data_IF_203597467389
#
_entry.id   IF_203597467389
#
_cell.length_a   1.000
_cell.length_b   1.000
_cell.length_c   1.000
_cell.angle_alpha   90.00
_cell.angle_beta   90.00
_cell.angle_gamma   90.00
#
_symmetry.space_group_name_H-M   'P 1'
#
loop_
_entity.id
_entity.type
_entity.pdbx_description
1 polymer ?
#
# COMPACT_ATOMS: atom_id res chain seq x y z
N UNK A 1 -18.25 -2.87 -2.42
CA UNK A 1 -18.48 -1.47 -1.36
C UNK A 1 -19.52 -0.45 -1.67
N UNK A 2 -20.22 -0.03 -0.53
CA UNK A 2 -21.16 1.02 -1.47
C UNK A 2 -20.78 2.42 -2.01
N UNK A 3 -21.21 3.70 -2.57
CA UNK A 3 -20.68 4.95 -2.87
C UNK A 3 -20.78 5.75 -1.59
N UNK A 4 -21.87 5.48 -0.92
CA UNK A 4 -22.65 5.91 0.49
C UNK A 4 -21.93 5.98 1.82
N UNK A 5 -21.65 4.90 1.75
CA UNK A 5 -20.83 4.21 2.44
C UNK A 5 -19.34 4.85 3.00
N UNK A 6 -18.83 4.42 1.23
CA UNK A 6 -17.31 5.04 1.40
C UNK A 6 -17.14 6.14 1.55
N UNK A 7 -17.66 7.43 0.93
CA UNK A 7 -18.17 8.68 0.96
C UNK A 7 -17.91 9.08 2.83
N UNK A 8 -18.92 8.62 3.23
CA UNK A 8 -18.96 8.99 4.61
C UNK A 8 -18.11 8.54 5.46
N UNK A 9 -17.56 7.54 5.23
CA UNK A 9 -16.15 6.98 5.98
C UNK A 9 -14.86 8.02 6.04
N UNK A 10 -14.48 8.21 4.64
CA UNK A 10 -13.22 8.90 4.02
C UNK A 10 -13.53 10.34 3.53
N UNK A 11 -14.57 10.86 3.79
CA UNK A 11 -15.02 12.17 4.00
C UNK A 11 -15.55 12.78 5.25
N UNK A 12 -15.35 11.96 6.22
CA UNK A 12 -15.08 12.46 7.72
C UNK A 12 -14.80 13.95 8.26
N UNK A 13 -15.18 14.83 8.65
CA UNK A 13 -14.57 15.83 8.82
C UNK A 13 -13.15 15.96 9.62
N UNK A 14 -13.47 14.73 10.85
CA UNK A 14 -11.73 14.49 11.54
C UNK A 14 -11.09 13.69 10.72
N UNK A 15 -11.32 13.06 9.99
CA UNK A 15 -9.93 12.74 8.21
C UNK A 15 -9.55 13.67 8.07
N UNK A 16 -10.70 14.65 7.62
CA UNK A 16 -9.98 15.77 6.55
C UNK A 16 -9.01 16.79 7.44
N UNK A 17 -9.75 16.99 8.85
CA UNK A 17 -8.74 18.12 10.09
C UNK A 17 -7.01 17.18 10.34
N UNK A 18 -7.09 15.47 10.34
CA UNK A 18 -6.33 14.63 10.56
C UNK A 18 -5.41 14.74 9.80
N UNK A 19 -5.65 14.68 8.60
CA UNK A 19 -4.86 14.57 7.12
C UNK A 19 -4.76 15.97 6.72
N UNK A 20 -5.17 16.85 7.51
CA UNK A 20 -4.72 18.45 6.82
C UNK A 20 -3.72 18.93 7.95
N UNK A 21 -3.62 17.92 8.82
CA UNK A 21 -2.62 18.42 10.35
C UNK A 21 -1.49 17.65 10.47
N UNK A 22 -1.46 16.26 9.59
CA UNK A 22 -0.33 15.55 9.79
C UNK A 22 0.96 15.88 8.38
N UNK A 23 1.54 16.83 9.24
CA UNK A 23 2.30 17.28 7.82
C UNK A 23 3.17 15.98 7.04
N UNK A 24 3.28 15.32 8.39
CA UNK A 24 5.12 14.01 8.26
C UNK A 24 4.65 13.37 6.64
N UNK A 25 2.91 13.14 5.85
CA UNK A 25 2.94 12.32 5.08
C UNK A 25 3.54 12.83 3.85
N UNK A 26 3.15 14.27 4.26
CA UNK A 26 3.33 14.88 2.76
C UNK A 26 4.80 15.56 2.29
N UNK A 27 5.15 15.93 3.72
CA UNK A 27 6.81 16.66 3.62
C UNK A 27 7.78 15.60 3.54
N UNK A 28 7.47 14.47 3.20
CA UNK A 28 8.49 13.21 3.14
C UNK A 28 8.60 12.44 2.08
N UNK A 29 7.51 12.73 1.17
CA UNK A 29 7.26 12.44 -0.11
C UNK A 29 8.06 13.04 -0.76
N UNK A 30 7.87 14.96 -0.02
CA UNK A 30 9.03 15.75 -0.81
C UNK A 30 10.37 15.65 -0.70
N UNK A 31 11.13 14.75 0.26
CA UNK A 31 12.64 14.62 0.54
C UNK A 31 13.20 12.90 -0.76
N UNK A 32 11.80 12.68 -1.38
CA UNK A 32 12.53 11.91 -2.70
C UNK A 32 13.04 10.62 -2.73
N UNK A 33 13.52 10.04 -1.35
CA UNK A 33 14.23 8.98 -0.99
C UNK A 33 13.18 7.94 -1.77
N UNK A 34 12.03 7.63 -2.06
CA UNK A 34 11.15 7.05 -3.08
C UNK A 34 11.88 7.00 -4.20
N UNK A 35 12.11 8.28 -4.66
CA UNK A 35 12.55 8.54 -6.00
C UNK A 35 13.81 7.69 -6.20
N UNK A 36 14.79 7.25 -5.44
CA UNK A 36 16.04 6.74 -5.47
C UNK A 36 15.52 5.39 -5.79
N UNK A 37 14.53 4.76 -4.82
CA UNK A 37 14.33 3.33 -5.98
C UNK A 37 14.15 3.09 -7.50
N UNK A 38 14.01 4.58 -8.35
CA UNK A 38 14.21 4.42 -9.38
C UNK A 38 14.87 5.07 -9.96
N UNK A 39 16.22 5.40 -9.45
CA UNK A 39 17.31 5.99 -10.09
C UNK A 39 18.29 5.01 -10.30
N UNK A 40 19.91 5.03 -10.83
CA UNK A 40 20.82 3.89 -10.88
C UNK A 40 21.40 3.47 -9.73
N UNK A 41 21.66 4.19 -8.63
CA UNK A 41 22.47 4.09 -7.45
C UNK A 41 21.22 3.46 -6.48
N UNK A 42 21.61 2.25 -5.75
CA UNK A 42 21.54 1.43 -4.84
C UNK A 42 21.30 2.42 -3.53
N UNK A 43 20.09 2.23 -2.73
CA UNK A 43 20.12 3.05 -1.61
C UNK A 43 21.39 2.57 -0.41
N UNK A 44 21.61 3.90 0.12
CA UNK A 44 22.84 3.90 1.26
C UNK A 44 22.03 3.65 2.76
N UNK A 45 22.88 3.72 3.49
CA UNK A 45 22.01 3.66 4.77
C UNK A 45 21.58 5.11 5.02
N UNK A 46 22.05 6.12 4.97
CA UNK A 46 20.72 7.23 5.26
C UNK A 46 19.54 7.36 4.39
N UNK A 47 19.45 6.65 2.91
CA UNK A 47 18.38 6.09 3.22
C UNK A 47 17.44 5.76 3.83
N UNK A 48 18.14 4.66 4.26
CA UNK A 48 17.44 3.10 4.78
C UNK A 48 16.55 3.98 6.22
N UNK A 49 17.70 5.07 6.77
CA UNK A 49 17.41 5.84 8.34
C UNK A 49 16.29 6.34 7.44
N UNK A 50 15.93 7.24 6.53
CA UNK A 50 14.39 7.72 6.68
C UNK A 50 13.76 7.66 6.30
N UNK A 51 14.11 5.83 5.86
CA UNK A 51 12.59 5.26 5.46
C UNK A 51 12.35 4.01 6.79
N UNK A 52 13.15 3.86 7.78
CA UNK A 52 12.96 3.36 9.47
C UNK A 52 12.60 4.33 9.97
N UNK A 53 12.80 5.58 9.85
CA UNK A 53 12.45 6.87 10.98
C UNK A 53 11.04 7.33 10.40
N UNK A 54 10.53 7.30 9.18
CA UNK A 54 9.20 7.53 8.94
C UNK A 54 8.42 5.75 9.45
N UNK A 55 8.77 4.83 8.89
CA UNK A 55 8.11 3.80 9.75
C UNK A 55 8.03 3.24 11.20
N UNK A 56 8.85 4.00 11.61
CA UNK A 56 8.81 4.07 13.36
C UNK A 56 7.22 5.20 13.92
N UNK A 57 7.57 6.18 12.67
CA UNK A 57 6.22 7.05 13.30
C UNK A 57 4.98 6.49 12.71
N UNK A 58 4.96 5.33 12.22
CA UNK A 58 3.44 5.02 11.43
C UNK A 58 3.08 3.85 12.39
N UNK A 59 2.13 4.13 13.22
CA UNK A 59 1.32 3.65 14.73
C UNK A 59 2.15 3.42 15.12
N UNK A 60 2.05 1.64 15.54
CA UNK A 60 2.80 0.69 16.35
C UNK A 60 4.19 0.28 15.87
N UNK A 61 4.85 0.54 14.69
CA UNK A 61 6.02 -0.29 14.37
C UNK A 61 7.00 -0.11 14.66
N UNK A 62 7.52 1.24 15.84
CA UNK A 62 8.27 1.32 16.33
C UNK A 62 9.29 0.07 17.17
N UNK A 63 7.77 -0.52 17.71
CA UNK A 63 7.85 -1.93 18.51
C UNK A 63 8.46 -3.41 17.52
N UNK A 64 7.93 -3.48 16.36
CA UNK A 64 8.04 -4.41 15.87
C UNK A 64 10.08 -4.01 14.91
N UNK A 65 10.18 -2.83 14.58
CA UNK A 65 11.39 -2.66 14.27
C UNK A 65 12.56 -2.98 15.71
N UNK A 66 11.96 -2.16 17.05
CA UNK A 66 12.46 -2.98 17.51
C UNK A 66 12.98 -4.34 18.19
N UNK A 67 12.04 -4.80 17.33
CA UNK A 67 11.70 -6.46 18.12
C UNK A 67 12.74 -7.11 16.64
N UNK A 68 12.78 -6.83 15.83
CA UNK A 68 13.73 -7.20 14.49
C UNK A 68 15.17 -7.02 14.97
N UNK A 69 15.46 -5.42 15.23
CA UNK A 69 16.57 -5.07 15.74
C UNK A 69 17.29 -6.03 16.77
N UNK A 70 16.62 -6.52 17.66
CA UNK A 70 16.89 -7.19 19.28
C UNK A 70 16.84 -8.49 18.31
N UNK A 71 16.20 -9.43 17.28
CA UNK A 71 16.48 -10.66 16.93
C UNK A 71 17.69 -10.85 16.10
N UNK A 72 18.39 -9.50 15.39
CA UNK A 72 19.47 -9.78 14.34
C UNK A 72 20.81 -9.02 14.75
N UNK A 73 20.72 -8.84 16.45
CA UNK A 73 21.67 -8.38 17.35
C UNK A 73 22.62 -7.24 17.06
N UNK A 74 22.30 -6.69 15.57
CA UNK A 74 22.67 -5.29 14.97
C UNK A 74 21.99 -4.46 14.18
N UNK A 75 21.93 -3.31 14.14
CA UNK A 75 21.22 -2.29 13.30
C UNK A 75 21.87 -2.54 11.61
N UNK A 76 23.02 -2.46 12.26
CA UNK A 76 23.82 -3.17 10.63
C UNK A 76 23.39 -3.99 9.36
N UNK A 77 23.25 -5.11 10.15
CA UNK A 77 22.59 -6.45 9.23
C UNK A 77 21.13 -6.30 8.64
N UNK A 78 20.26 -5.61 9.66
CA UNK A 78 19.08 -5.08 9.14
C UNK A 78 19.22 -4.02 7.86
N UNK A 79 20.37 -3.16 8.00
CA UNK A 79 20.10 -2.29 6.27
C UNK A 79 21.28 -2.88 5.22
N UNK A 80 21.95 -3.26 5.62
CA UNK A 80 22.31 -4.41 4.52
C UNK A 80 21.34 -5.04 3.52
N UNK A 81 20.79 -6.09 4.64
CA UNK A 81 19.45 -6.47 4.28
C UNK A 81 18.21 -5.92 3.70
N UNK A 82 18.07 -4.75 4.12
CA UNK A 82 17.19 -3.88 3.50
C UNK A 82 17.84 -3.43 2.13
N UNK A 83 18.87 -2.97 1.82
CA UNK A 83 19.85 -2.61 0.49
C UNK A 83 19.27 -3.62 -0.13
N UNK A 84 19.76 -4.91 0.35
CA UNK A 84 19.64 -6.18 -0.27
C UNK A 84 18.22 -6.34 -1.15
N UNK A 85 17.50 -6.05 -0.19
CA UNK A 85 16.12 -6.85 -0.64
C UNK A 85 15.74 -5.32 -1.66
N UNK A 86 15.77 -4.12 -1.57
CA UNK A 86 15.65 -3.36 -1.83
C UNK A 86 16.41 -3.53 -3.82
N UNK A 87 17.78 -3.98 -3.78
CA UNK A 87 18.29 -3.54 -4.74
C UNK A 87 17.84 -5.16 -5.84
N UNK A 88 17.33 -6.25 -5.45
CA UNK A 88 16.86 -7.31 -6.13
C UNK A 88 15.54 -7.27 -6.42
N UNK A 89 14.62 -6.26 -5.68
CA UNK A 89 13.43 -6.14 -6.32
C UNK A 89 13.08 -4.31 -7.01
N UNK A 90 14.28 -4.06 -6.97
CA UNK A 90 14.16 -2.43 -7.83
C UNK A 90 13.86 -2.97 -8.95
N UNK A 91 14.13 -3.81 -10.26
CA UNK A 91 13.97 -3.96 -11.49
C UNK A 91 12.72 -3.89 -11.65
N UNK A 92 11.93 -4.50 -10.62
CA UNK A 92 10.28 -5.04 -10.54
C UNK A 92 9.34 -3.58 -10.40
N UNK A 93 10.10 -2.90 -9.12
CA UNK A 93 9.64 -1.21 -9.23
C UNK A 93 9.47 -0.73 -10.65
N UNK A 94 10.95 -0.58 -10.87
CA UNK A 94 10.80 0.03 -12.13
C UNK A 94 9.54 -0.03 -13.27
N UNK A 95 9.92 -1.77 -13.88
CA UNK A 95 8.37 -2.21 -14.18
C UNK A 95 6.96 -2.21 -14.21
N UNK A 96 6.92 -2.01 -12.75
CA UNK A 96 6.01 -1.41 -12.20
C UNK A 96 4.91 -0.10 -12.15
N UNK A 97 6.40 1.36 -12.40
CA UNK A 97 6.26 2.46 -11.98
C UNK A 97 5.17 3.29 -12.23
N UNK A 98 4.70 3.05 -13.43
CA UNK A 98 3.36 3.41 -14.33
C UNK A 98 2.08 2.90 -14.12
N UNK A 99 2.00 1.40 -13.67
CA UNK A 99 1.13 0.43 -13.29
C UNK A 99 0.31 1.38 -11.82
N UNK A 100 -0.62 1.78 -12.36
CA UNK A 100 -2.08 1.79 -11.27
C UNK A 100 -2.58 0.93 -11.05
N UNK A 101 -3.16 0.88 -9.64
CA UNK A 101 -4.39 0.11 -8.96
C UNK A 101 -5.56 -0.38 -9.64
N UNK A 102 -6.07 0.24 -10.14
CA UNK A 102 -7.38 0.45 -10.82
C UNK A 102 -7.63 0.41 -12.16
N UNK A 103 -6.12 -0.03 -12.77
CA UNK A 103 -5.72 -0.98 -13.84
C UNK A 103 -5.69 -1.95 -14.24
N UNK A 104 -6.12 -2.75 -12.57
CA UNK A 104 -5.98 -4.19 -13.18
C UNK A 104 -6.96 -4.56 -13.42
N UNK A 105 -6.74 -5.89 -14.16
CA UNK A 105 -7.81 -6.71 -14.53
C UNK A 105 -8.15 -8.28 -13.89
N UNK A 106 -8.72 -8.18 -12.95
CA UNK A 106 -8.68 -9.35 -12.03
C UNK A 106 -9.16 -10.59 -13.25
N UNK A 107 -10.35 -10.50 -14.07
CA UNK A 107 -10.76 -11.67 -14.92
C UNK A 107 -9.58 -12.22 -16.21
N UNK A 108 -8.51 -11.15 -16.44
CA UNK A 108 -7.98 -11.17 -17.38
C UNK A 108 -6.50 -11.42 -17.35
N UNK A 109 -5.74 -12.59 -16.43
CA UNK A 109 -4.50 -12.50 -15.90
C UNK A 109 -3.61 -12.75 -17.40
N UNK A 110 -4.32 -13.01 -18.13
CA UNK A 110 -3.41 -13.13 -19.85
C UNK A 110 -2.90 -11.69 -20.79
N UNK A 111 -3.74 -10.65 -19.43
CA UNK A 111 -3.55 -9.36 -19.85
C UNK A 111 -3.05 -8.30 -18.91
N UNK A 112 -2.14 -9.17 -17.78
CA UNK A 112 -1.20 -8.42 -17.07
C UNK A 112 -0.23 -8.46 -17.47
N UNK A 113 0.73 -7.46 -17.12
CA UNK A 113 2.19 -7.24 -17.72
C UNK A 113 2.56 -8.51 -17.29
N UNK A 114 3.31 -9.51 -18.55
CA UNK A 114 4.55 -10.01 -17.54
C UNK A 114 5.69 -9.37 -17.79
N UNK A 115 6.51 -9.27 -16.83
CA UNK A 115 7.78 -8.77 -16.28
C UNK A 115 9.02 -10.01 -15.73
N UNK A 116 9.78 -9.65 -16.84
CA UNK A 116 10.97 -11.06 -16.69
C UNK A 116 10.56 -12.53 -16.90
N UNK A 117 9.40 -12.23 -17.89
CA UNK A 117 8.97 -13.86 -17.64
C UNK A 117 8.11 -14.39 -16.79
N UNK A 118 7.65 -13.55 -15.53
CA UNK A 118 6.74 -13.39 -14.50
C UNK A 118 5.90 -12.95 -14.62
N UNK A 119 4.59 -13.44 -14.19
CA UNK A 119 2.93 -13.23 -13.59
C UNK A 119 3.37 -11.65 -12.67
N UNK A 120 2.35 -10.64 -12.79
CA UNK A 120 2.32 -9.26 -12.13
C UNK A 120 2.23 -10.08 -10.28
N UNK A 121 1.68 -11.33 -10.49
CA UNK A 121 1.06 -12.34 -9.35
C UNK A 121 2.61 -12.45 -8.62
N UNK A 122 3.30 -13.04 -9.39
CA UNK A 122 4.23 -13.59 -8.84
C UNK A 122 5.65 -12.46 -8.69
N UNK A 123 5.68 -11.32 -9.23
CA UNK A 123 6.64 -10.37 -9.15
C UNK A 123 5.87 -9.46 -7.52
N UNK A 124 4.60 -9.23 -7.46
CA UNK A 124 4.15 -8.68 -5.85
C UNK A 124 4.04 -9.61 -4.98
N UNK A 125 4.28 -10.94 -5.29
CA UNK A 125 4.47 -12.26 -3.84
C UNK A 125 6.40 -11.53 -3.72
N UNK A 126 7.03 -11.48 -5.04
CA UNK A 126 8.85 -11.78 -4.13
C UNK A 126 9.04 -10.18 -3.83
N UNK A 127 8.77 -9.25 -4.43
CA UNK A 127 8.48 -7.92 -3.76
C UNK A 127 8.26 -8.51 -2.11
N UNK A 128 7.12 -8.43 -1.96
CA UNK A 128 6.55 -8.64 -0.71
C UNK A 128 7.39 -10.09 0.37
N UNK A 129 8.09 -10.74 -0.38
CA UNK A 129 8.67 -11.88 -0.25
C UNK A 129 10.29 -11.43 0.81
N UNK A 130 10.64 -10.39 -0.53
CA UNK A 130 12.29 -10.01 0.01
C UNK A 130 12.09 -9.40 1.20
N UNK A 131 11.21 -7.90 1.47
CA UNK A 131 10.82 -7.28 2.20
C UNK A 131 10.52 -7.92 3.69
N UNK A 132 9.30 -8.89 3.86
CA UNK A 132 9.10 -9.73 4.75
C UNK A 132 10.47 -10.52 5.57
N UNK A 133 10.94 -11.03 4.87
CA UNK A 133 12.68 -11.27 5.07
C UNK A 133 13.02 -10.48 5.74
N UNK A 134 13.13 -9.13 5.43
CA UNK A 134 13.75 -8.01 6.17
C UNK A 134 12.95 -7.66 7.50
N UNK A 135 11.85 -7.01 7.21
CA UNK A 135 11.14 -6.57 8.51
C UNK A 135 9.38 -7.09 7.96
N UNK A 136 9.48 -7.61 9.34
CA UNK A 136 8.63 -9.02 9.21
C UNK A 136 6.40 -8.05 9.29
N UNK A 137 5.99 -9.06 9.06
CA UNK A 137 4.12 -8.94 8.89
C UNK A 137 3.93 -7.83 8.01
N UNK A 138 3.72 -6.97 8.21
CA UNK A 138 2.73 -5.65 7.79
C UNK A 138 3.95 -4.70 7.49
N UNK A 139 5.10 -4.84 7.83
CA UNK A 139 5.73 -3.48 6.97
C UNK A 139 6.18 -3.44 5.69
N UNK A 140 6.47 -4.74 5.05
CA UNK A 140 6.79 -4.69 3.76
C UNK A 140 5.39 -4.19 2.45
N UNK A 141 4.16 -4.41 3.36
CA UNK A 141 2.57 -3.59 2.70
C UNK A 141 3.51 -2.22 2.65
N UNK A 142 3.93 -1.40 3.51
CA UNK A 142 3.95 0.12 3.69
C UNK A 142 5.18 0.57 2.64
N UNK A 143 6.02 -0.35 3.38
CA UNK A 143 7.36 -0.26 2.06
C UNK A 143 7.29 -0.20 0.79
N UNK A 144 6.61 -1.02 0.37
CA UNK A 144 5.82 -1.12 -1.02
C UNK A 144 4.87 0.05 -1.81
N UNK A 145 3.86 0.23 -0.56
CA UNK A 145 3.28 1.61 -0.72
C UNK A 145 3.95 2.74 -0.81
N UNK A 146 4.75 3.15 0.09
CA UNK A 146 5.85 4.51 -0.08
C UNK A 146 6.46 4.40 -1.49
N UNK A 147 7.18 3.38 -2.01
CA UNK A 147 7.71 3.05 -3.49
C UNK A 147 6.60 3.19 -3.93
N UNK A 148 5.56 2.61 -4.23
CA UNK A 148 4.41 3.40 -5.48
C UNK A 148 3.64 3.32 -4.93
N UNK A 149 2.98 4.33 -4.53
CA UNK A 149 1.39 4.94 -3.76
C UNK A 149 0.70 4.23 -5.13
N UNK A 150 0.78 4.58 -6.15
CA UNK A 150 -0.67 4.05 -7.10
C UNK A 150 -0.87 3.06 -7.17
N UNK A 151 -0.04 1.64 -6.89
CA UNK A 151 -0.42 0.10 -7.24
C UNK A 151 -0.51 -0.34 -5.79
N UNK A 152 0.14 -0.43 -4.77
CA UNK A 152 0.20 -0.70 -3.53
C UNK A 152 -0.88 -0.06 -2.37
N UNK A 153 -1.36 -1.31 -1.53
CA UNK A 153 -2.57 -0.63 -0.75
C UNK A 153 -1.64 -1.16 0.42
N UNK A 154 -1.69 -0.37 1.26
CA UNK A 154 -1.36 -0.69 2.68
C UNK A 154 -2.51 -1.49 3.54
N UNK A 155 -1.60 -2.60 4.08
CA UNK A 155 -2.67 -3.41 5.06
C UNK A 155 -2.00 -3.01 6.36
N UNK A 156 -2.72 -4.10 7.38
CA UNK A 156 -2.11 -4.14 9.21
C UNK A 156 -2.62 -5.57 9.28
N UNK A 157 -2.40 -6.03 10.67
CA UNK A 157 -3.13 -7.44 11.08
C UNK A 157 -4.86 -7.23 11.20
N UNK A 158 -5.33 -6.28 11.54
CA UNK A 158 -6.49 -5.59 11.80
C UNK A 158 -7.55 -5.51 10.24
N UNK A 159 -6.92 -4.70 9.41
CA UNK A 159 -7.54 -4.61 8.02
C UNK A 159 -7.29 -6.04 7.60
N UNK A 160 -6.11 -6.97 7.86
CA UNK A 160 -5.72 -8.24 7.05
C UNK A 160 -6.92 -9.16 7.55
N UNK A 161 -6.92 -9.14 8.88
CA UNK A 161 -7.82 -10.14 9.39
C UNK A 161 -9.68 -9.94 9.21
N UNK A 162 -10.27 -8.35 9.08
CA UNK A 162 -11.28 -8.06 8.36
C UNK A 162 -11.44 -8.62 7.27
N UNK A 163 -10.37 -8.51 6.42
CA UNK A 163 -10.90 -9.06 5.34
C UNK A 163 -10.33 -10.77 4.68
N UNK A 164 -10.62 -11.45 5.75
CA UNK A 164 -10.34 -12.63 5.64
C UNK A 164 -8.86 -13.33 4.86
N UNK A 165 -8.06 -12.63 5.52
CA UNK A 165 -6.76 -12.74 4.20
C UNK A 165 -5.66 -13.30 5.12
N UNK A 166 -6.15 -13.63 6.99
CA UNK A 166 -5.08 -14.25 7.60
C UNK A 166 -5.38 -15.51 6.90
N UNK A 167 -5.86 -16.49 6.83
CA UNK A 167 -5.91 -18.43 6.64
C UNK A 167 -4.68 -18.33 5.38
N UNK A 168 -4.56 -17.67 4.71
CA UNK A 168 -3.50 -17.47 3.31
C UNK A 168 -2.43 -17.39 4.23
N UNK A 169 -2.21 -16.47 5.22
CA UNK A 169 -0.12 -16.61 6.02
C UNK A 169 0.02 -17.38 6.52
N UNK A 170 0.12 -18.23 6.14
CA UNK A 170 0.84 -19.42 6.59
C UNK A 170 2.31 -18.40 7.34
N UNK A 171 2.57 -19.19 8.18
CA UNK A 171 3.86 -18.94 9.25
C UNK A 171 5.28 -18.66 8.59
N UNK A 172 5.34 -18.42 7.31
CA UNK A 172 6.48 -18.04 6.46
C UNK A 172 6.29 -16.70 5.45
N UNK A 173 7.30 -16.09 5.22
CA UNK A 173 7.35 -14.94 3.89
C UNK A 173 6.30 -15.10 2.75
N UNK A 174 6.23 -16.62 2.12
CA UNK A 174 5.40 -16.75 1.03
C UNK A 174 4.30 -16.47 1.66
N UNK A 175 3.45 -17.30 3.04
CA UNK A 175 2.51 -17.24 3.26
C UNK A 175 1.70 -15.66 3.29
N UNK A 176 2.39 -14.79 3.64
CA UNK A 176 2.16 -13.13 3.81
C UNK A 176 2.43 -12.85 2.96
N UNK A 177 3.10 -12.84 1.67
CA UNK A 177 2.92 -12.21 0.45
C UNK A 177 1.72 -12.86 -0.56
N UNK A 178 1.23 -14.48 -0.44
CA UNK A 178 0.22 -14.73 -1.42
C UNK A 178 -1.23 -13.73 -0.66
N UNK A 179 -1.11 -13.98 0.79
CA UNK A 179 -2.21 -13.44 1.53
C UNK A 179 -2.40 -11.93 1.44
N UNK A 180 -1.54 -11.36 1.11
CA UNK A 180 -0.96 -9.97 0.53
C UNK A 180 -1.93 -9.51 -1.14
N UNK A 181 -1.25 -10.36 -1.63
CA UNK A 181 -1.87 -10.73 -2.84
C UNK A 181 -3.35 -10.62 -2.90
N UNK A 182 -3.98 -11.86 -2.26
CA UNK A 182 -4.87 -11.95 -2.29
C UNK A 182 -6.02 -10.61 -1.49
N UNK A 183 -5.22 -10.11 -0.52
CA UNK A 183 -5.97 -8.82 0.28
C UNK A 183 -6.02 -7.86 -1.62
N UNK A 184 -5.25 -7.62 -2.31
CA UNK A 184 -5.38 -6.95 -3.52
C UNK A 184 -6.22 -6.90 -4.03
N UNK A 185 -6.31 -8.47 -4.83
CA UNK A 185 -7.47 -9.46 -5.67
C UNK A 185 -9.02 -8.36 -4.85
N UNK A 186 -9.21 -8.59 -3.45
CA UNK A 186 -10.34 -8.12 -2.87
C UNK A 186 -10.72 -6.69 -2.48
N UNK A 187 -9.67 -6.17 -3.05
CA UNK A 187 -9.81 -4.66 -3.04
C UNK A 187 -10.14 -4.14 -4.42
N UNK A 188 -9.85 -4.56 -4.91
CA UNK A 188 -9.98 -4.40 -6.77
C UNK A 188 -11.41 -5.30 -7.02
N UNK A 189 -11.93 -6.25 -6.70
CA UNK A 189 -12.94 -6.00 -6.37
C UNK A 189 -14.28 -4.99 -6.17
N UNK A 190 -13.78 -4.67 -4.73
CA UNK A 190 -14.46 -3.63 -3.92
C UNK A 190 -14.85 -2.58 -4.70
N UNK A 191 -13.62 -2.12 -5.16
CA UNK A 191 -13.08 -1.12 -5.84
C UNK A 191 -14.26 -0.81 -7.05
N UNK A 192 -13.95 -1.95 -8.11
CA UNK A 192 -15.08 -2.41 -9.32
C UNK A 192 -16.91 -1.88 -8.88
N UNK A 193 -16.75 -2.33 -7.89
CA UNK A 193 -18.29 -2.38 -7.26
C UNK A 193 -18.44 -0.91 -6.88
N UNK A 194 -17.53 -0.22 -6.21
CA UNK A 194 -17.33 1.09 -5.55
C UNK A 194 -17.75 1.95 -7.24
N UNK A 195 -16.98 1.65 -8.05
CA UNK A 195 -17.22 2.57 -9.11
C UNK A 195 -18.61 2.66 -10.06
N UNK A 196 -18.88 1.26 -10.19
CA UNK A 196 -20.24 0.77 -10.64
C UNK A 196 -21.73 1.47 -9.51
N UNK A 197 -21.20 1.48 -8.38
CA UNK A 197 -22.48 2.32 -7.50
C UNK A 197 -22.28 3.24 -7.78
N UNK A 198 -20.91 3.86 -7.82
CA UNK A 198 -20.45 5.99 -7.84
C UNK A 198 -21.38 6.46 -9.21
N UNK A 199 -21.14 5.71 -9.97
CA UNK A 199 -21.62 5.59 -11.88
C UNK A 199 -23.38 5.77 -11.80
N UNK A 200 -23.87 4.57 -11.33
CA UNK A 200 -25.20 4.15 -10.96
C UNK A 200 -25.40 5.91 -10.39
N UNK A 201 -25.37 5.88 -8.88
CA UNK A 201 -25.85 7.18 -7.96
C UNK A 201 -25.51 8.44 -8.56
N UNK A 202 -24.36 8.70 -9.42
CA UNK A 202 -24.04 9.81 -10.24
C UNK A 202 -24.81 10.52 -11.47
N UNK A 203 -25.17 8.90 -12.06
CA UNK A 203 -25.75 9.19 -13.21
C UNK A 203 -24.13 9.46 -14.42
N UNK A 204 -23.03 8.91 -14.00
CA UNK A 204 -22.11 8.93 -15.16
C UNK A 204 -22.23 7.69 -15.95
N UNK A 205 -21.86 7.68 -17.50
CA UNK A 205 -21.32 6.45 -17.78
C UNK A 205 -19.96 5.94 -17.68
N UNK A 206 -20.55 4.57 -17.93
CA UNK A 206 -19.36 4.00 -17.85
C UNK A 206 -17.75 3.44 -17.85
N UNK A 207 -17.69 4.01 -19.55
CA UNK A 207 -16.45 4.82 -19.62
C UNK A 207 -16.06 5.89 -18.74
N UNK A 208 -14.50 5.96 -18.20
CA UNK A 208 -14.29 7.11 -17.60
C UNK A 208 -15.18 7.20 -16.33
N UNK A 209 -15.47 6.09 -15.64
CA UNK A 209 -16.19 6.43 -14.44
C UNK A 209 -15.38 6.38 -13.42
N UNK A 210 -14.08 5.53 -13.37
CA UNK A 210 -13.11 5.28 -12.39
C UNK A 210 -12.52 6.71 -12.15
N UNK A 211 -11.57 7.67 -13.53
CA UNK A 211 -11.57 8.88 -13.68
C UNK A 211 -12.44 10.21 -12.51
N UNK A 212 -13.83 10.16 -12.84
CA UNK A 212 -14.77 10.60 -12.33
C UNK A 212 -15.06 10.48 -11.02
N UNK A 213 -15.36 9.65 -10.42
CA UNK A 213 -14.81 9.04 -8.82
C UNK A 213 -13.83 9.46 -8.48
N UNK A 214 -12.78 9.44 -9.21
CA UNK A 214 -11.30 10.03 -8.48
C UNK A 214 -10.99 11.60 -8.38
N UNK A 215 -11.61 11.76 -9.42
CA UNK A 215 -12.04 13.48 -9.73
C UNK A 215 -12.79 13.92 -8.51
N UNK A 216 -13.46 13.73 -8.51
CA UNK A 216 -15.11 13.98 -7.49
C UNK A 216 -14.24 14.11 -6.23
N UNK A 217 -13.54 12.95 -5.77
CA UNK A 217 -12.90 12.71 -4.33
C UNK A 217 -12.09 13.58 -4.12
N UNK A 218 -10.96 14.24 -4.92
CA UNK A 218 -9.89 14.98 -5.14
C UNK A 218 -10.19 16.49 -4.84
N UNK A 219 -11.64 16.80 -5.38
CA UNK A 219 -12.07 18.00 -5.42
C UNK A 219 -12.78 18.53 -4.02
N UNK A 220 -13.04 17.47 -2.89
CA UNK A 220 -13.90 17.94 -2.25
C UNK A 220 -12.80 17.71 -1.22
N UNK A 221 -11.48 17.12 -0.61
CA UNK A 221 -10.20 17.48 0.12
C UNK A 221 -9.21 18.10 -0.70
N UNK A 222 -9.17 19.26 -1.71
CA UNK A 222 -8.27 19.85 -2.30
C UNK A 222 -7.13 19.09 -2.36
N UNK A 223 -7.07 18.10 -2.59
CA UNK A 223 -5.53 17.01 -2.85
C UNK A 223 -5.74 15.90 -3.75
N UNK A 224 -4.56 15.42 -4.71
CA UNK A 224 -4.47 14.55 -5.82
C UNK A 224 -4.43 13.18 -4.99
N UNK A 225 -4.93 12.39 -4.08
CA UNK A 225 -4.76 11.05 -3.77
C UNK A 225 -5.06 10.24 -4.60
N UNK A 226 -3.54 9.24 -4.92
CA UNK A 226 -4.14 8.07 -6.03
C UNK A 226 -5.49 7.51 -4.77
N UNK A 227 -6.17 6.22 -5.95
CA UNK A 227 -7.12 5.42 -5.16
C UNK A 227 -6.36 4.47 -4.40
N UNK A 228 -5.52 4.14 -4.27
CA UNK A 228 -4.94 3.37 -3.27
C UNK A 228 -4.52 4.04 -2.17
N UNK A 229 -4.44 5.34 -1.70
CA UNK A 229 -4.30 6.04 -0.37
C UNK A 229 -5.75 6.45 -0.25
N UNK A 230 -7.06 6.89 -0.96
CA UNK A 230 -8.53 6.43 -0.62
C UNK A 230 -8.55 5.17 -0.25
N UNK A 231 -8.66 4.17 -0.56
CA UNK A 231 -8.86 2.66 0.00
C UNK A 231 -8.13 2.65 0.95
N UNK A 232 -6.39 3.15 1.31
CA UNK A 232 -6.13 2.79 2.97
C UNK A 232 -6.81 3.72 4.20
N UNK A 233 -7.57 4.63 3.70
CA UNK A 233 -7.93 5.83 4.29
C UNK A 233 -9.06 5.00 4.70
N UNK A 234 -10.13 4.30 3.74
CA UNK A 234 -11.33 3.56 4.24
C UNK A 234 -11.10 2.66 5.20
N UNK A 235 -10.23 1.48 5.04
CA UNK A 235 -9.41 0.51 5.20
C UNK A 235 -9.22 1.09 7.05
N UNK A 236 -8.56 1.68 6.67
CA UNK A 236 -8.06 1.93 8.41
C UNK A 236 -9.55 3.28 9.13
N UNK A 237 -10.04 4.12 8.76
CA UNK A 237 -11.20 4.25 9.20
C UNK A 237 -12.38 3.40 9.73
N UNK A 238 -12.66 2.56 8.45
CA UNK A 238 -13.41 1.63 8.99
C UNK A 238 -13.31 0.44 10.17
N UNK A 239 -11.60 0.11 10.41
CA UNK A 239 -11.10 -1.22 10.92
C UNK A 239 -10.99 -0.71 12.31
N UNK A 240 -10.22 0.48 12.00
CA UNK A 240 -9.13 0.88 13.38
C UNK A 240 -10.48 1.86 14.16
N UNK A 241 -10.75 3.04 13.72
CA UNK A 241 -12.08 3.93 14.34
C UNK A 241 -12.87 3.98 15.54
N UNK A 242 -13.23 2.87 14.38
CA UNK A 242 -14.61 2.02 15.61
C UNK A 242 -14.05 1.06 16.97
N UNK A 243 -13.24 0.73 16.82
CA UNK A 243 -12.48 0.23 17.95
C UNK A 243 -11.65 1.33 19.16
N UNK A 244 -11.62 2.35 18.84
CA UNK A 244 -11.22 3.25 19.57
C UNK A 244 -12.49 3.61 20.09
N UNK A 245 -13.48 4.01 19.77
CA UNK A 245 -14.62 4.52 20.29
C UNK A 245 -15.79 3.40 21.09
N UNK A 246 -14.93 2.59 21.67
CA UNK A 246 -15.68 1.53 22.79
C UNK A 246 -14.17 1.48 24.25
#
# INVERSE_FOLDING_TARGET
MKWQDFEQVVLTKKHIEEENNDPKYFEWSKNGVWKKFYEPDPLCNADVDVIISFLKTWGKMGRVIGQVRKQKGEDKLMYEEFINASSKTRHFFLSLKMLRFEDFQLEMATKNPIIDGKTLKDVIEEIFEEFDRVLKHTIPSKIMHMINPNLFIMWDETIRTSWGCESNCKANARGYARGYYNFMMRMRVELDELADDYARVKRVPSPGRMNTLLDDLNKRIDRNYSITKWLDVYNYTKYHQERDAK
#
